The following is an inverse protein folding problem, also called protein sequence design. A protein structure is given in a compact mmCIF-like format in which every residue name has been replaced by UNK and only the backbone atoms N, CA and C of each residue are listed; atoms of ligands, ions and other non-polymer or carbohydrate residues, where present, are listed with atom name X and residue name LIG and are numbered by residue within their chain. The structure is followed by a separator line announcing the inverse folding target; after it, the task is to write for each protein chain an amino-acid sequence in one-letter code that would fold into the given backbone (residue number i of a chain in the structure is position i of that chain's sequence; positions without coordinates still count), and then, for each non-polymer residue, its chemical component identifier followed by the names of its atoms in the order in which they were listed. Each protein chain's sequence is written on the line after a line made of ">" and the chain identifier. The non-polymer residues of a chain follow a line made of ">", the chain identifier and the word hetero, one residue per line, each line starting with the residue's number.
data_IF_216749518887
#
_entry.id   IF_216749518887
#
_cell.length_a   1.000
_cell.length_b   1.000
_cell.length_c   1.000
_cell.angle_alpha   90.00
_cell.angle_beta   90.00
_cell.angle_gamma   90.00
#
_symmetry.space_group_name_H-M   'P 1'
#
loop_
_entity.id
_entity.type
_entity.pdbx_description
1 polymer ?
#
# COMPACT_ATOMS: atom_id res chain seq x y z
N UNK A 1 70.45 11.51 -48.40
CA UNK A 1 70.52 11.47 -46.79
C UNK A 1 69.50 12.62 -46.48
N UNK A 2 68.54 12.36 -46.04
CA UNK A 2 67.02 12.65 -45.82
C UNK A 2 67.13 13.36 -44.41
N UNK A 3 67.16 14.83 -43.92
CA UNK A 3 66.35 15.27 -42.48
C UNK A 3 65.35 16.38 -42.97
N UNK A 4 64.40 15.90 -43.40
CA UNK A 4 63.43 16.76 -43.63
C UNK A 4 63.20 17.51 -42.23
N UNK A 5 62.37 18.74 -41.77
CA UNK A 5 61.95 19.53 -40.56
C UNK A 5 60.93 20.21 -41.46
N UNK A 6 59.69 20.23 -41.67
CA UNK A 6 58.68 21.25 -41.49
C UNK A 6 58.73 21.85 -40.22
N UNK A 7 58.44 23.11 -40.48
CA UNK A 7 57.88 23.95 -39.84
C UNK A 7 56.65 24.11 -40.19
N UNK A 8 55.65 23.28 -39.14
CA UNK A 8 54.62 23.91 -38.52
C UNK A 8 54.24 24.80 -37.63
N UNK A 9 53.83 26.14 -37.47
CA UNK A 9 53.16 27.10 -36.57
C UNK A 9 51.86 26.79 -36.65
N UNK A 10 51.33 26.93 -35.89
CA UNK A 10 50.25 26.20 -35.13
C UNK A 10 48.97 27.71 -35.15
N UNK A 11 48.10 27.60 -35.93
CA UNK A 11 47.25 28.61 -36.16
C UNK A 11 46.18 29.11 -35.13
N UNK A 12 46.02 29.90 -34.62
CA UNK A 12 45.36 30.43 -33.36
C UNK A 12 44.09 29.66 -33.76
N UNK A 13 43.54 28.99 -34.37
CA UNK A 13 42.12 28.26 -34.43
C UNK A 13 42.15 26.53 -34.40
N UNK A 14 43.37 25.64 -33.89
CA UNK A 14 43.23 24.39 -33.78
C UNK A 14 43.34 24.10 -32.36
N UNK A 15 42.52 23.84 -31.15
CA UNK A 15 42.46 23.70 -30.27
C UNK A 15 43.57 22.07 -30.46
N UNK A 16 45.08 21.60 -29.98
CA UNK A 16 45.71 20.95 -29.84
C UNK A 16 45.54 20.24 -29.11
N UNK A 17 44.91 19.10 -28.68
CA UNK A 17 44.69 17.89 -27.67
C UNK A 17 43.41 18.45 -26.22
N UNK A 18 42.44 18.37 -26.60
CA UNK A 18 41.90 18.76 -25.43
C UNK A 18 41.37 17.23 -24.79
N UNK A 19 42.42 16.80 -24.06
CA UNK A 19 42.00 15.61 -22.88
C UNK A 19 40.61 15.47 -22.59
N UNK A 20 39.99 14.01 -23.23
CA UNK A 20 38.21 13.84 -23.35
C UNK A 20 38.33 13.66 -21.80
N UNK A 21 37.45 15.15 -21.23
CA UNK A 21 36.90 14.43 -19.30
C UNK A 21 35.68 13.98 -19.55
N UNK A 22 35.34 13.69 -20.56
CA UNK A 22 33.66 13.26 -20.80
C UNK A 22 33.66 11.39 -20.20
N UNK A 23 34.88 10.70 -20.01
CA UNK A 23 34.43 9.52 -19.76
C UNK A 23 33.22 9.06 -18.79
N UNK A 24 32.31 9.92 -18.41
CA UNK A 24 30.89 9.41 -18.32
C UNK A 24 30.11 10.87 -18.47
N UNK A 25 29.39 10.85 -19.37
CA UNK A 25 28.11 11.95 -19.10
C UNK A 25 27.41 11.65 -17.91
N UNK A 26 27.10 11.52 -16.72
CA UNK A 26 26.39 11.60 -15.86
C UNK A 26 25.14 12.03 -15.67
N UNK A 27 23.83 11.33 -16.38
CA UNK A 27 22.51 11.65 -16.13
C UNK A 27 22.25 11.92 -14.84
N UNK A 28 21.97 13.71 -14.82
CA UNK A 28 21.49 14.35 -13.49
C UNK A 28 19.63 14.16 -13.35
N UNK A 29 19.38 13.54 -14.46
CA UNK A 29 17.56 13.37 -14.35
C UNK A 29 17.40 12.14 -12.63
N UNK A 30 16.15 12.10 -11.93
CA UNK A 30 15.78 11.36 -11.25
C UNK A 30 14.97 10.24 -11.96
N UNK A 31 15.97 9.45 -12.23
CA UNK A 31 15.95 8.10 -13.14
C UNK A 31 15.70 6.98 -11.81
N UNK A 32 15.39 7.22 -10.69
CA UNK A 32 15.55 5.91 -9.57
C UNK A 32 14.08 5.20 -9.49
N UNK A 33 13.98 4.17 -9.08
CA UNK A 33 12.42 3.98 -9.42
C UNK A 33 12.24 2.84 -7.98
N UNK A 34 12.24 4.06 -6.70
CA UNK A 34 13.18 3.19 -5.48
C UNK A 34 11.99 1.91 -4.99
N UNK A 35 10.56 2.03 -5.59
CA UNK A 35 9.46 0.92 -5.22
C UNK A 35 9.65 -0.04 -6.35
N UNK A 36 9.83 -0.30 -7.61
CA UNK A 36 10.08 -0.91 -8.42
C UNK A 36 11.36 -1.93 -7.74
N UNK A 37 12.18 -0.84 -7.56
CA UNK A 37 13.55 -1.93 -6.68
C UNK A 37 13.20 -2.77 -5.78
N UNK A 38 12.67 -2.44 -5.03
CA UNK A 38 12.21 -2.93 -3.60
C UNK A 38 10.99 -3.97 -3.74
N UNK A 39 10.28 -3.69 -4.41
CA UNK A 39 9.23 -5.20 -5.27
C UNK A 39 10.07 -6.03 -5.78
N UNK A 40 10.99 -5.74 -6.57
CA UNK A 40 11.89 -6.76 -7.49
C UNK A 40 11.10 -7.17 -8.96
N UNK A 41 11.22 -8.03 -9.78
CA UNK A 41 10.73 -8.42 -10.71
C UNK A 41 9.48 -9.51 -10.07
N UNK A 42 8.81 -9.40 -10.77
CA UNK A 42 7.59 -10.52 -10.59
C UNK A 42 8.33 -11.86 -11.15
N UNK A 43 8.04 -13.15 -10.17
CA UNK A 43 8.05 -14.13 -10.44
C UNK A 43 7.85 -14.88 -11.47
N UNK A 44 6.38 -14.68 -12.54
CA UNK A 44 5.90 -15.08 -13.54
C UNK A 44 5.26 -13.82 -14.32
N UNK A 45 5.58 -13.69 -15.40
CA UNK A 45 5.38 -12.85 -16.58
C UNK A 45 3.98 -13.12 -17.03
N UNK A 46 3.42 -12.25 -16.73
CA UNK A 46 1.94 -11.43 -17.71
C UNK A 46 1.44 -12.16 -18.82
N UNK A 47 0.82 -13.31 -18.86
CA UNK A 47 0.88 -14.04 -20.26
C UNK A 47 -0.92 -13.29 -21.36
N UNK A 48 -1.37 -12.99 -20.34
CA UNK A 48 -2.80 -12.23 -20.65
C UNK A 48 -3.00 -10.36 -20.45
N UNK A 49 -3.64 -9.91 -21.10
CA UNK A 49 -4.16 -8.79 -20.78
C UNK A 49 -4.85 -8.01 -19.42
N UNK A 50 -5.06 -9.03 -18.93
CA UNK A 50 -5.42 -9.04 -17.49
C UNK A 50 -4.64 -10.29 -17.00
N UNK A 51 -4.94 -9.74 -15.65
CA UNK A 51 -3.72 -10.52 -14.32
C UNK A 51 -5.04 -10.86 -13.68
N UNK A 52 -5.42 -12.13 -13.13
CA UNK A 52 -6.71 -12.30 -11.81
C UNK A 52 -5.71 -12.89 -10.92
N UNK A 53 -6.56 -13.19 -9.47
CA UNK A 53 -6.26 -13.40 -8.26
C UNK A 53 -7.32 -13.51 -7.64
N UNK A 54 -7.40 -14.44 -7.39
CA UNK A 54 -8.46 -15.54 -5.90
C UNK A 54 -8.14 -14.44 -4.63
N UNK A 55 -9.02 -13.57 -4.15
CA UNK A 55 -8.56 -13.59 -2.33
C UNK A 55 -9.57 -13.97 -1.46
N UNK A 56 -9.04 -14.99 -0.39
CA UNK A 56 -10.01 -15.58 0.80
C UNK A 56 -9.75 -14.86 2.35
N UNK A 57 -10.52 -14.84 2.72
CA UNK A 57 -10.25 -14.54 4.01
C UNK A 57 -10.82 -15.68 5.18
N UNK A 58 -10.07 -15.53 5.97
CA UNK A 58 -10.76 -16.35 7.24
C UNK A 58 -11.84 -15.83 7.83
N UNK A 59 -12.88 -16.52 8.71
CA UNK A 59 -14.06 -16.06 9.14
C UNK A 59 -13.68 -14.96 10.24
N UNK A 60 -14.24 -13.59 9.89
CA UNK A 60 -13.55 -12.65 11.03
C UNK A 60 -14.12 -13.08 12.17
N UNK A 61 -13.64 -12.45 13.55
CA UNK A 61 -13.29 -12.76 14.94
C UNK A 61 -13.93 -12.21 15.47
N UNK A 62 -14.24 -10.51 14.74
CA UNK A 62 -14.28 -9.33 15.72
C UNK A 62 -15.32 -8.84 14.74
N UNK A 63 -16.24 -7.48 15.41
CA UNK A 63 -17.17 -6.82 15.33
C UNK A 63 -17.46 -5.55 16.14
N UNK A 64 -17.92 -4.84 16.11
CA UNK A 64 -18.38 -3.67 16.70
C UNK A 64 -19.96 -3.66 17.18
N UNK A 65 -20.36 -3.08 18.26
CA UNK A 65 -21.26 -2.89 18.77
C UNK A 65 -21.62 -1.35 18.31
N UNK A 66 -22.71 -1.45 17.52
CA UNK A 66 -23.54 -0.18 17.12
C UNK A 66 -24.52 0.34 17.59
N UNK A 67 -24.93 -0.51 18.56
CA UNK A 67 -26.18 0.04 19.74
C UNK A 67 -26.01 1.74 20.40
N UNK A 68 -27.01 2.53 20.09
CA UNK A 68 -26.74 3.79 20.25
C UNK A 68 -27.33 4.15 22.06
N UNK A 69 -28.82 3.61 22.10
CA UNK A 69 -28.93 3.56 23.36
C UNK A 69 -29.07 1.87 24.34
N UNK A 70 -28.52 1.61 25.38
CA UNK A 70 -28.60 0.64 26.09
C UNK A 70 -29.65 0.89 26.76
N UNK A 71 -30.32 -0.16 27.26
CA UNK A 71 -31.86 -0.61 27.98
C UNK A 71 -31.05 -1.97 29.10
N UNK A 72 -31.69 -1.31 29.96
CA UNK A 72 -31.72 -0.40 31.02
C UNK A 72 -30.41 0.41 30.90
N UNK A 73 -29.46 0.44 30.87
CA UNK A 73 -27.99 1.08 31.21
C UNK A 73 -26.68 0.25 30.32
N UNK A 74 -26.03 0.91 30.14
CA UNK A 74 -24.59 0.62 29.03
C UNK A 74 -23.93 -0.85 30.14
N UNK A 75 -24.07 -0.86 31.57
CA UNK A 75 -23.12 -2.04 31.98
C UNK A 75 -24.47 -3.05 32.92
N UNK A 76 -25.07 -3.26 32.29
CA UNK A 76 -26.48 -3.87 32.75
C UNK A 76 -27.17 -4.65 31.33
N UNK A 77 -27.27 -3.93 30.20
CA UNK A 77 -27.73 -4.63 29.18
C UNK A 77 -27.43 -5.91 28.58
N UNK A 78 -28.69 -6.51 28.63
CA UNK A 78 -27.97 -7.94 28.11
C UNK A 78 -28.59 -8.26 26.22
N UNK A 79 -28.65 -7.11 25.35
CA UNK A 79 -29.12 -6.99 24.54
C UNK A 79 -28.42 -5.86 23.92
N UNK A 80 -27.49 -6.06 22.26
CA UNK A 80 -27.13 -4.72 22.08
C UNK A 80 -27.56 -4.65 20.61
N UNK A 81 -27.22 -3.81 19.68
CA UNK A 81 -27.17 -4.23 18.12
C UNK A 81 -25.56 -4.41 17.85
N UNK A 82 -25.55 -4.95 17.24
CA UNK A 82 -24.13 -5.48 16.39
C UNK A 82 -23.97 -5.18 14.87
N UNK A 83 -22.76 -4.60 14.30
CA UNK A 83 -22.42 -4.54 12.60
C UNK A 83 -22.67 -5.72 11.90
N UNK A 84 -22.39 -6.75 12.42
CA UNK A 84 -22.36 -7.79 11.53
C UNK A 84 -22.80 -9.69 12.25
N UNK A 85 -24.29 -9.27 12.52
CA UNK A 85 -24.80 -10.46 13.27
C UNK A 85 -24.23 -12.14 12.94
N UNK A 86 -24.06 -12.12 12.23
CA UNK A 86 -23.73 -12.90 10.99
C UNK A 86 -22.26 -13.81 11.45
N UNK A 87 -21.11 -13.00 12.04
CA UNK A 87 -20.26 -13.45 12.55
C UNK A 87 -20.55 -14.12 14.20
N UNK A 88 -21.59 -13.74 14.57
CA UNK A 88 -21.90 -14.57 15.87
C UNK A 88 -22.50 -15.78 16.24
N UNK A 89 -22.50 -16.81 16.77
CA UNK A 89 -23.86 -17.89 17.03
C UNK A 89 -23.50 -17.88 18.57
N UNK A 90 -24.78 -18.52 19.21
CA UNK A 90 -25.27 -19.40 20.23
C UNK A 90 -24.26 -20.01 20.90
N UNK A 91 -23.96 -20.07 22.10
CA UNK A 91 -22.79 -20.24 23.04
C UNK A 91 -21.25 -19.71 22.51
N UNK A 92 -21.16 -18.65 21.73
CA UNK A 92 -19.69 -18.23 21.57
C UNK A 92 -19.55 -17.45 22.76
N UNK A 93 -18.39 -17.00 23.08
CA UNK A 93 -17.67 -16.42 24.45
C UNK A 93 -17.49 -15.10 23.43
N UNK A 94 -17.76 -14.07 24.03
CA UNK A 94 -17.46 -12.78 23.43
C UNK A 94 -17.00 -11.96 24.46
N UNK A 95 -15.82 -10.69 23.79
CA UNK A 95 -15.15 -9.98 25.19
C UNK A 95 -15.46 -8.45 25.06
N UNK A 96 -16.15 -7.31 25.50
CA UNK A 96 -16.00 -6.09 24.62
C UNK A 96 -15.05 -5.36 24.82
N UNK A 97 -14.73 -4.98 23.76
CA UNK A 97 -13.13 -4.23 24.01
C UNK A 97 -11.97 -4.84 24.51
N UNK A 98 -11.19 -3.91 25.31
CA UNK A 98 -9.87 -4.67 26.45
C UNK A 98 -10.27 -5.07 27.65
N UNK A 99 -11.67 -4.64 27.50
CA UNK A 99 -12.49 -4.97 28.95
C UNK A 99 -11.68 -6.64 29.63
N UNK A 100 -11.92 -6.64 31.12
CA UNK A 100 -11.58 -8.36 31.33
C UNK A 100 -12.94 -9.20 31.31
N UNK A 101 -14.21 -8.68 30.52
CA UNK A 101 -15.62 -9.06 31.12
C UNK A 101 -15.87 -10.02 29.41
N UNK A 102 -16.34 -11.30 30.51
CA UNK A 102 -16.89 -11.95 28.88
C UNK A 102 -18.03 -12.08 29.07
N UNK A 103 -18.67 -12.32 28.14
CA UNK A 103 -20.03 -12.29 27.50
C UNK A 103 -20.25 -14.15 27.20
N UNK A 104 -21.31 -14.15 27.41
CA UNK A 104 -21.69 -15.53 26.35
C UNK A 104 -22.80 -15.22 25.57
N UNK A 105 -23.12 -15.10 24.26
CA UNK A 105 -24.47 -15.28 22.95
C UNK A 105 -24.82 -16.01 23.99
N UNK A 106 -26.46 -15.85 23.96
CA UNK A 106 -27.70 -16.83 24.55
C UNK A 106 -28.07 -16.92 23.02
N UNK A 107 -28.24 -15.53 22.17
CA UNK A 107 -29.32 -16.19 20.75
C UNK A 107 -28.94 -14.54 19.63
N UNK A 108 -28.95 -15.16 18.62
CA UNK A 108 -29.07 -13.86 17.97
C UNK A 108 -29.83 -13.49 16.84
N UNK A 109 -30.74 -12.30 17.24
CA UNK A 109 -32.27 -11.66 17.02
C UNK A 109 -31.95 -10.41 15.87
N UNK A 110 -31.73 -11.09 14.25
CA UNK A 110 -31.71 -10.17 13.84
C UNK A 110 -30.03 -9.12 13.51
N UNK A 111 -30.21 -8.17 14.02
CA UNK A 111 -28.85 -6.89 14.24
C UNK A 111 -28.51 -7.36 15.43
N UNK A 112 -29.24 -7.77 16.44
CA UNK A 112 -28.87 -7.90 18.24
C UNK A 112 -28.51 -8.67 18.53
N UNK A 113 -27.65 -9.22 19.47
CA UNK A 113 -27.05 -10.14 20.05
C UNK A 113 -28.00 -10.18 21.52
N UNK A 114 -28.34 -10.96 22.07
CA UNK A 114 -29.06 -11.49 23.13
C UNK A 114 -27.69 -12.23 24.10
N UNK A 115 -27.59 -11.50 25.42
CA UNK A 115 -25.88 -11.98 25.88
C UNK A 115 -26.30 -12.59 27.39
N UNK A 116 -25.74 -13.35 27.85
CA UNK A 116 -24.97 -13.25 29.46
C UNK A 116 -24.04 -12.67 29.95
N UNK A 117 -23.92 -11.31 30.73
CA UNK A 117 -23.16 -10.36 31.45
C UNK A 117 -22.46 -11.04 32.72
N UNK A 118 -20.98 -10.68 32.40
CA UNK A 118 -20.05 -11.37 33.47
C UNK A 118 -20.13 -13.25 33.73
N UNK A 119 -19.65 -13.76 32.56
CA UNK A 119 -19.46 -14.91 32.31
C UNK A 119 -18.50 -15.53 33.27
N UNK A 120 -18.34 -16.61 33.89
CA UNK A 120 -17.14 -17.13 34.60
C UNK A 120 -16.65 -15.91 35.76
N UNK A 121 -17.89 -15.05 36.16
CA UNK A 121 -17.85 -14.17 37.27
C UNK A 121 -16.70 -12.96 36.96
N UNK A 122 -16.79 -12.89 35.84
CA UNK A 122 -15.64 -11.43 35.44
C UNK A 122 -16.63 -10.24 35.43
N UNK A 123 -15.92 -8.87 36.28
CA UNK A 123 -16.64 -7.81 36.37
C UNK A 123 -17.39 -7.29 35.10
N UNK A 124 -18.51 -7.05 34.66
CA UNK A 124 -18.88 -6.02 33.72
C UNK A 124 -18.21 -4.48 33.95
N UNK A 125 -18.49 -4.23 32.24
CA UNK A 125 -17.73 -3.06 31.97
C UNK A 125 -19.04 -2.83 31.18
N UNK A 126 -19.13 -1.25 31.66
CA UNK A 126 -19.90 -0.14 30.33
C UNK A 126 -19.75 -0.52 29.34
N UNK A 127 -20.83 -1.25 28.70
CA UNK A 127 -20.56 -0.96 27.21
C UNK A 127 -20.91 0.49 26.35
N UNK A 128 -20.46 0.61 24.69
CA UNK A 128 -20.36 2.19 24.57
C UNK A 128 -20.67 2.03 22.49
N UNK A 129 -21.41 2.83 22.46
CA UNK A 129 -21.40 2.56 20.47
C UNK A 129 -19.85 2.52 20.51
N UNK A 130 -19.82 1.82 19.00
CA UNK A 130 -18.26 1.61 18.24
C UNK A 130 -17.05 1.33 19.51
N UNK A 131 -17.58 0.28 20.36
CA UNK A 131 -16.51 -0.64 21.30
C UNK A 131 -16.49 -1.52 20.20
N UNK A 132 -15.27 -2.15 19.89
CA UNK A 132 -14.82 -4.12 19.34
C UNK A 132 -15.69 -4.76 20.44
N UNK A 133 -16.03 -6.05 19.66
CA UNK A 133 -15.93 -6.74 20.33
C UNK A 133 -15.84 -7.93 19.55
N UNK A 134 -14.85 -9.42 20.20
CA UNK A 134 -14.05 -10.18 20.03
C UNK A 134 -14.67 -11.31 20.07
N UNK A 135 -14.77 -12.64 19.70
CA UNK A 135 -14.80 -14.06 19.59
C UNK A 135 -13.66 -14.53 20.55
N UNK A 136 -13.73 -14.89 21.30
CA UNK A 136 -12.28 -15.17 22.52
C UNK A 136 -12.94 -16.74 22.29
N UNK A 137 -14.03 -17.51 22.12
CA UNK A 137 -14.19 -18.88 22.04
C UNK A 137 -15.74 -19.36 21.50
N UNK A 138 -15.71 -21.00 21.44
CA UNK A 138 -17.03 -20.92 21.36
C UNK A 138 -17.01 -22.32 22.39
N UNK A 139 -17.71 -22.11 23.46
CA UNK A 139 -18.00 -22.92 23.91
C UNK A 139 -19.47 -23.87 23.92
N UNK A 140 -19.17 -24.81 23.13
CA UNK A 140 -20.32 -25.64 23.14
C UNK A 140 -20.55 -26.95 24.19
N UNK A 141 -22.22 -27.05 24.55
CA UNK A 141 -22.36 -27.73 25.38
C UNK A 141 -22.04 -29.51 25.57
N UNK A 142 -21.68 -29.76 26.36
CA UNK A 142 -21.08 -31.30 25.66
C UNK A 142 -22.68 -32.38 25.64
N UNK A 143 -21.97 -32.68 24.44
CA UNK A 143 -23.46 -33.84 23.69
C UNK A 143 -24.79 -32.63 23.02
N UNK A 144 -24.50 -31.60 22.57
CA UNK A 144 -24.96 -31.29 21.40
C UNK A 144 -24.88 -31.57 20.14
N UNK A 145 -25.45 -31.01 19.15
CA UNK A 145 -25.49 -31.31 18.26
C UNK A 145 -24.62 -30.75 17.34
N UNK A 146 -23.85 -31.21 16.31
CA UNK A 146 -22.87 -30.20 15.86
C UNK A 146 -23.55 -28.82 15.20
N UNK A 147 -22.74 -27.70 15.42
CA UNK A 147 -23.18 -25.90 14.82
C UNK A 147 -23.30 -26.11 13.57
N UNK A 148 -23.89 -25.29 12.66
CA UNK A 148 -24.01 -25.28 11.24
C UNK A 148 -22.72 -24.90 10.73
N UNK A 149 -22.05 -25.41 9.49
CA UNK A 149 -21.01 -24.75 8.93
C UNK A 149 -21.01 -23.84 8.17
N UNK A 150 -19.69 -22.89 8.71
CA UNK A 150 -19.41 -21.29 8.39
C UNK A 150 -18.61 -22.00 7.16
N UNK A 151 -19.15 -20.74 5.85
CA UNK A 151 -18.10 -20.67 4.83
C UNK A 151 -17.91 -19.23 4.59
N UNK A 152 -15.82 -19.36 3.99
CA UNK A 152 -16.14 -17.77 3.45
C UNK A 152 -16.04 -18.47 1.83
N UNK A 153 -16.61 -17.32 0.96
CA UNK A 153 -16.92 -17.44 -0.64
C UNK A 153 -14.96 -16.86 -0.90
N UNK A 154 -15.04 -17.38 -1.87
CA UNK A 154 -13.57 -16.65 -2.78
C UNK A 154 -13.71 -15.10 -3.93
N UNK A 155 -12.94 -14.23 -3.38
CA UNK A 155 -13.25 -13.03 -4.21
C UNK A 155 -12.32 -12.89 -5.41
N UNK A 156 -13.00 -12.58 -6.54
CA UNK A 156 -12.01 -12.47 -7.78
C UNK A 156 -11.59 -11.04 -8.12
N UNK A 157 -10.22 -10.33 -8.06
CA UNK A 157 -9.68 -9.53 -8.32
C UNK A 157 -9.00 -9.61 -9.81
N UNK A 158 -8.82 -8.46 -9.96
CA UNK A 158 -8.23 -8.29 -11.07
C UNK A 158 -7.51 -6.83 -11.61
N UNK A 159 -6.51 -6.68 -12.70
CA UNK A 159 -5.63 -5.52 -12.65
C UNK A 159 -5.33 -5.84 -14.58
N UNK A 160 -5.19 -4.96 -15.09
CA UNK A 160 -5.27 -4.95 -16.74
C UNK A 160 -3.84 -4.52 -16.91
N UNK A 161 -3.41 -5.20 -17.94
CA UNK A 161 -1.43 -4.96 -18.40
C UNK A 161 -2.11 -3.44 -19.21
N UNK A 162 -1.22 -2.27 -19.04
CA UNK A 162 -0.89 -1.24 -19.89
C UNK A 162 -0.04 -1.01 -21.00
N UNK A 163 0.31 -0.79 -22.13
CA UNK A 163 1.12 -0.33 -23.10
C UNK A 163 2.25 1.06 -22.62
N UNK A 164 3.85 1.11 -22.97
CA UNK A 164 3.83 2.15 -22.18
C UNK A 164 4.95 2.41 -23.82
N UNK A 165 4.82 3.03 -24.18
CA UNK A 165 5.82 3.47 -25.73
C UNK A 165 6.68 5.13 -25.13
N UNK A 166 7.80 4.82 -26.09
CA UNK A 166 8.45 6.07 -26.55
C UNK A 166 9.42 5.92 -27.57
N UNK A 167 9.31 6.82 -28.45
CA UNK A 167 10.19 7.16 -29.59
C UNK A 167 11.58 7.56 -29.56
N UNK A 168 12.47 6.72 -30.35
CA UNK A 168 13.94 7.93 -30.52
C UNK A 168 13.75 7.52 -32.18
N UNK A 169 14.46 9.15 -32.72
CA UNK A 169 14.66 9.00 -33.80
C UNK A 169 16.35 9.85 -33.98
N UNK A 170 16.78 9.75 -34.60
CA UNK A 170 18.20 10.23 -34.79
C UNK A 170 18.47 10.14 -36.45
N UNK A 171 19.00 11.55 -37.81
CA UNK A 171 19.23 11.14 -38.54
C UNK A 171 20.74 10.10 -38.90
N UNK A 172 21.10 10.03 -40.05
CA UNK A 172 22.11 9.26 -40.44
C UNK A 172 22.88 9.76 -41.00
N UNK A 173 23.15 11.13 -40.88
CA UNK A 173 24.13 11.82 -40.52
C UNK A 173 24.44 12.19 -39.33
N UNK A 174 23.85 12.56 -38.04
CA UNK A 174 24.22 12.55 -36.84
C UNK A 174 24.72 11.06 -36.89
N UNK A 175 24.09 10.33 -36.78
CA UNK A 175 24.53 8.64 -36.44
C UNK A 175 26.04 8.30 -37.07
N UNK A 176 26.62 8.87 -38.00
CA UNK A 176 27.16 8.59 -38.90
C UNK A 176 28.46 9.81 -38.75
N UNK A 177 28.08 10.73 -37.37
CA UNK A 177 29.10 11.81 -37.23
C UNK A 177 29.59 11.29 -35.68
N UNK A 178 30.75 11.26 -35.63
CA UNK A 178 31.29 10.97 -34.00
C UNK A 178 31.05 12.46 -33.22
N UNK A 179 30.19 12.16 -32.59
CA UNK A 179 29.90 12.81 -31.57
C UNK A 179 30.76 12.90 -29.99
N UNK A 180 30.71 13.89 -29.53
CA UNK A 180 32.00 14.14 -28.57
C UNK A 180 31.05 13.90 -26.90
N UNK A 181 31.22 12.88 -26.57
CA UNK A 181 31.86 12.14 -25.59
C UNK A 181 30.16 11.26 -25.48
N UNK A 182 29.91 11.02 -26.54
CA UNK A 182 28.89 9.54 -27.01
C UNK A 182 29.18 8.63 -27.98
N UNK A 183 29.48 7.62 -28.01
CA UNK A 183 30.06 6.46 -28.59
C UNK A 183 29.07 6.32 -29.73
N UNK A 184 27.42 5.90 -29.47
CA UNK A 184 26.45 5.98 -30.45
C UNK A 184 25.19 6.48 -30.23
N UNK A 185 24.47 7.61 -30.86
CA UNK A 185 24.11 8.17 -30.21
C UNK A 185 22.72 7.86 -30.08
N UNK A 186 22.05 6.80 -30.99
CA UNK A 186 20.77 6.18 -30.90
C UNK A 186 20.72 4.87 -29.80
N UNK A 187 21.89 4.76 -29.28
CA UNK A 187 21.92 3.40 -28.03
C UNK A 187 21.55 4.28 -26.55
N UNK A 188 22.09 5.56 -26.93
CA UNK A 188 22.43 6.80 -25.24
C UNK A 188 20.63 7.04 -25.66
N UNK A 189 20.11 7.25 -26.70
CA UNK A 189 18.59 7.87 -26.62
C UNK A 189 17.98 6.94 -26.33
N UNK A 190 18.07 5.78 -26.96
CA UNK A 190 17.36 4.06 -26.38
C UNK A 190 17.34 4.24 -24.68
N UNK A 191 18.63 4.25 -24.52
CA UNK A 191 18.95 3.94 -23.13
C UNK A 191 18.24 5.34 -21.89
N UNK A 192 17.99 6.25 -22.26
CA UNK A 192 17.70 7.62 -21.55
C UNK A 192 15.92 6.86 -21.90
N UNK A 193 15.29 6.83 -23.13
CA UNK A 193 14.02 6.39 -23.23
C UNK A 193 13.34 5.25 -22.36
N UNK A 194 14.47 4.40 -22.03
CA UNK A 194 14.37 3.17 -21.25
C UNK A 194 14.19 3.57 -19.70
N UNK A 195 15.04 4.44 -19.37
CA UNK A 195 14.68 4.71 -18.02
C UNK A 195 13.91 5.92 -18.07
N UNK A 196 13.13 6.49 -18.85
CA UNK A 196 11.69 7.06 -18.85
C UNK A 196 10.85 6.18 -18.51
N UNK A 197 10.63 5.37 -19.50
CA UNK A 197 9.14 4.35 -19.42
C UNK A 197 9.73 3.81 -17.75
N UNK A 198 10.66 3.89 -17.24
CA UNK A 198 10.53 3.23 -15.82
C UNK A 198 10.07 3.58 -15.27
N UNK A 199 10.58 5.07 -15.16
CA UNK A 199 9.94 6.11 -14.35
C UNK A 199 8.39 6.15 -14.37
N UNK A 200 8.12 6.35 -15.25
CA UNK A 200 6.45 6.34 -16.08
C UNK A 200 5.64 5.03 -15.33
N UNK A 201 6.26 4.05 -15.25
CA UNK A 201 6.17 2.58 -15.08
C UNK A 201 5.72 2.57 -13.75
N UNK A 202 6.70 2.99 -12.58
CA UNK A 202 6.73 3.21 -11.15
C UNK A 202 5.61 4.22 -10.98
N UNK A 203 5.26 5.57 -11.09
CA UNK A 203 4.47 6.26 -11.71
C UNK A 203 2.97 5.68 -11.63
N UNK A 204 2.52 4.79 -12.99
CA UNK A 204 1.38 3.82 -13.33
C UNK A 204 1.13 3.14 -12.00
N UNK A 205 2.22 2.11 -11.44
CA UNK A 205 2.10 1.19 -10.12
C UNK A 205 1.60 2.28 -8.83
N UNK A 206 1.95 3.58 -8.70
CA UNK A 206 1.35 4.19 -7.90
C UNK A 206 0.45 4.76 -8.29
N UNK A 207 -0.12 5.75 -8.78
CA UNK A 207 -1.46 6.56 -8.93
C UNK A 207 -2.36 6.18 -10.19
N UNK A 208 -2.08 4.77 -11.18
CA UNK A 208 -1.98 4.43 -12.47
C UNK A 208 -3.97 4.09 -11.90
N UNK A 209 -4.76 4.71 -12.91
CA UNK A 209 -5.89 4.51 -13.29
C UNK A 209 -6.61 3.15 -13.77
N UNK A 210 -7.78 2.79 -13.75
CA UNK A 210 -7.80 1.80 -15.08
C UNK A 210 -9.41 3.12 -15.39
N UNK A 211 -9.45 2.43 -16.57
CA UNK A 211 -10.72 3.20 -17.05
C UNK A 211 -11.91 2.73 -16.38
N UNK A 212 -12.71 3.36 -15.65
CA UNK A 212 -13.95 2.79 -15.30
C UNK A 212 -14.94 2.25 -16.66
N UNK A 213 -15.18 2.78 -17.35
CA UNK A 213 -16.15 2.33 -18.63
C UNK A 213 -15.76 1.72 -19.24
N UNK A 214 -14.43 1.27 -19.58
CA UNK A 214 -14.10 0.42 -21.08
C UNK A 214 -12.49 0.04 -20.31
N UNK A 215 -12.83 -0.40 -19.29
CA UNK A 215 -11.01 -1.25 -18.91
C UNK A 215 -10.11 -2.16 -19.72
N UNK A 216 -11.32 -2.81 -20.70
CA UNK A 216 -10.41 -3.57 -21.47
C UNK A 216 -9.89 -2.83 -22.51
N UNK A 217 -9.65 -1.79 -23.16
CA UNK A 217 -9.97 -1.08 -23.92
C UNK A 217 -11.36 -0.94 -25.08
N UNK A 218 -11.09 0.50 -26.08
CA UNK A 218 -12.19 0.50 -26.52
C UNK A 218 -11.23 0.85 -28.15
N UNK A 219 -12.12 1.34 -28.90
CA UNK A 219 -11.85 2.07 -30.41
C UNK A 219 -11.00 3.01 -30.19
N UNK A 220 -9.77 3.70 -30.08
CA UNK A 220 -10.04 4.90 -29.55
C UNK A 220 -9.21 4.95 -28.14
N UNK A 221 -9.35 4.12 -27.25
CA UNK A 221 -9.20 4.38 -25.51
C UNK A 221 -8.35 3.22 -25.78
N UNK A 222 -6.98 3.64 -25.24
CA UNK A 222 -6.01 2.44 -24.36
C UNK A 222 -6.31 1.92 -23.15
N UNK A 223 -6.06 0.83 -22.84
CA UNK A 223 -5.96 0.36 -21.51
C UNK A 223 -5.09 0.55 -20.73
N UNK A 224 -5.49 1.29 -19.43
CA UNK A 224 -4.29 1.96 -18.41
C UNK A 224 -4.41 0.66 -17.03
N UNK A 225 -3.38 0.77 -16.60
CA UNK A 225 -3.39 -0.08 -15.50
C UNK A 225 -3.74 0.39 -14.33
N UNK A 226 -4.78 -0.14 -12.99
CA UNK A 226 -4.99 0.57 -11.64
C UNK A 226 -4.03 0.10 -10.63
N UNK A 227 -3.02 1.65 -10.31
CA UNK A 227 -2.31 1.38 -9.47
C UNK A 227 -2.85 1.31 -8.04
N UNK A 228 -1.55 0.95 -7.00
CA UNK A 228 -1.72 0.67 -5.69
C UNK A 228 -2.92 1.64 -4.95
N UNK A 229 -2.35 2.90 -4.73
CA UNK A 229 -3.67 3.95 -4.11
C UNK A 229 -5.37 3.33 -4.28
N UNK A 230 -5.35 2.96 -5.93
CA UNK A 230 -6.60 3.14 -6.22
C UNK A 230 -6.91 1.24 -6.39
N UNK A 231 -6.56 0.12 -6.11
CA UNK A 231 -6.77 -0.73 -5.36
C UNK A 231 -7.19 -1.04 -4.06
N UNK A 232 -6.51 -0.02 -2.84
CA UNK A 232 -7.09 0.12 -1.49
C UNK A 232 -8.36 1.15 -1.30
N UNK A 233 -8.95 0.33 -1.40
CA UNK A 233 -10.49 1.25 -0.87
C UNK A 233 -10.86 0.68 0.63
N UNK A 234 -10.79 0.05 1.62
CA UNK A 234 -11.01 -0.20 2.73
C UNK A 234 -9.87 0.47 4.02
N UNK A 235 -8.67 -0.03 3.78
CA UNK A 235 -7.64 0.84 4.72
C UNK A 235 -7.44 1.85 4.20
N UNK A 236 -8.25 3.43 4.05
CA UNK A 236 -7.64 4.36 3.73
C UNK A 236 -7.82 5.41 5.08
N UNK A 237 -7.06 5.79 5.29
CA UNK A 237 -6.70 6.71 6.81
C UNK A 237 -6.81 8.00 6.30
N UNK A 238 -8.02 8.83 6.85
CA UNK A 238 -7.72 10.28 6.84
C UNK A 238 -7.22 10.88 7.97
N UNK A 239 -6.22 11.99 8.53
CA UNK A 239 -5.89 12.69 9.71
C UNK A 239 -7.63 13.06 10.37
N UNK A 240 -7.83 13.06 11.38
CA UNK A 240 -8.90 13.48 11.69
C UNK A 240 -10.38 12.81 11.72
N UNK A 241 -10.44 11.80 11.35
CA UNK A 241 -11.33 11.32 10.79
C UNK A 241 -11.46 9.61 11.68
N UNK A 242 -12.19 9.09 11.98
CA UNK A 242 -12.35 7.66 12.86
C UNK A 242 -11.57 7.72 14.06
N UNK A 243 -10.97 6.29 13.82
CA UNK A 243 -9.62 5.90 15.06
C UNK A 243 -8.16 7.13 14.73
N UNK A 244 -7.97 7.63 13.71
CA UNK A 244 -6.69 8.23 13.18
C UNK A 244 -6.87 10.21 14.05
N UNK A 245 -6.09 9.95 14.65
CA UNK A 245 -6.00 11.18 15.31
C UNK A 245 -5.78 12.66 14.21
N UNK A 246 -6.09 14.19 14.06
CA UNK A 246 -6.19 15.23 13.11
C UNK A 246 -4.78 15.32 12.63
N UNK A 247 -3.44 14.99 13.58
CA UNK A 247 -2.15 15.43 13.28
C UNK A 247 -1.99 17.03 13.57
N UNK A 248 -0.96 17.53 13.87
CA UNK A 248 -0.93 18.87 13.91
C UNK A 248 -0.46 19.83 12.56
N UNK A 249 -1.54 21.06 12.65
CA UNK A 249 -1.57 21.80 11.00
C UNK A 249 -1.52 20.63 10.30
N UNK A 250 -2.23 19.78 9.58
CA UNK A 250 -2.94 18.86 8.61
C UNK A 250 -1.70 17.98 8.26
N UNK A 251 -0.42 18.08 9.20
CA UNK A 251 1.03 17.48 8.75
C UNK A 251 1.24 16.22 9.27
N UNK A 252 1.81 15.11 9.01
CA UNK A 252 1.76 13.68 9.31
C UNK A 252 3.04 13.73 10.86
N UNK A 253 2.15 13.73 11.66
CA UNK A 253 2.53 13.54 13.04
C UNK A 253 3.34 11.97 13.74
N UNK A 254 3.69 11.75 14.29
CA UNK A 254 3.86 9.94 14.63
C UNK A 254 2.78 9.78 15.03
N UNK A 255 2.04 10.32 15.85
CA UNK A 255 0.53 9.94 16.49
C UNK A 255 -0.15 9.37 15.45
N UNK A 256 -0.42 9.69 14.40
CA UNK A 256 -0.95 9.96 13.03
C UNK A 256 -0.67 8.29 12.38
N UNK A 257 0.87 8.19 12.54
CA UNK A 257 1.63 6.81 11.69
C UNK A 257 1.44 5.83 13.16
N UNK A 258 1.36 6.09 14.14
CA UNK A 258 1.25 4.93 15.07
C UNK A 258 -0.04 4.61 15.03
N UNK A 259 -1.09 5.33 15.34
CA UNK A 259 -2.76 4.93 15.15
C UNK A 259 -2.66 4.35 13.78
N UNK A 260 -2.52 4.58 12.60
CA UNK A 260 -2.67 3.74 11.61
C UNK A 260 -1.52 2.91 11.41
N UNK A 261 -0.73 2.38 11.72
CA UNK A 261 0.06 1.09 12.16
C UNK A 261 -0.57 0.09 12.75
N UNK A 262 -0.88 0.88 14.01
CA UNK A 262 -1.93 -0.42 14.93
C UNK A 262 -2.97 -0.60 14.25
N UNK A 263 -3.98 0.02 13.60
CA UNK A 263 -4.84 -0.47 12.85
C UNK A 263 -5.12 -1.40 11.75
N UNK A 264 -3.90 -1.64 10.79
CA UNK A 264 -3.43 -2.00 10.26
C UNK A 264 -2.88 -3.46 10.50
N UNK A 265 -2.28 -2.93 11.92
CA UNK A 265 -1.70 -4.32 12.63
C UNK A 265 -3.05 -5.51 12.89
N UNK A 266 -4.14 -4.46 13.70
CA UNK A 266 -4.87 -5.35 13.95
C UNK A 266 -5.83 -6.11 13.07
N UNK A 267 -5.63 -5.74 11.35
CA UNK A 267 -6.55 -6.18 10.54
C UNK A 267 -5.60 -7.26 9.61
N UNK A 268 -4.69 -7.00 9.92
CA UNK A 268 -3.79 -7.91 8.84
C UNK A 268 -1.98 -8.13 9.35
N UNK A 269 -2.35 -8.47 10.69
CA UNK A 269 -1.21 -8.76 11.40
C UNK A 269 0.24 -7.79 11.36
N UNK A 270 1.29 -8.68 11.73
CA UNK A 270 2.69 -8.29 12.12
C UNK A 270 3.33 -8.49 10.34
N UNK A 271 2.77 -8.62 9.18
CA UNK A 271 3.54 -8.27 8.10
C UNK A 271 3.82 -7.41 7.25
N UNK A 272 3.94 -6.08 8.57
CA UNK A 272 4.18 -4.83 7.30
C UNK A 272 5.72 -4.47 7.38
N UNK A 273 6.37 -4.30 6.51
CA UNK A 273 8.20 -4.57 6.55
C UNK A 273 8.60 -2.52 6.08
N UNK A 274 7.21 -2.22 5.11
CA UNK A 274 7.63 -1.08 3.85
C UNK A 274 6.72 -0.17 4.28
N UNK A 275 7.30 1.41 4.50
CA UNK A 275 6.77 2.70 3.84
C UNK A 275 7.13 2.99 3.07
N UNK A 276 6.41 3.41 1.83
CA UNK A 276 6.44 4.21 0.72
C UNK A 276 6.03 5.77 0.84
N UNK A 277 7.01 6.47 0.76
CA UNK A 277 6.43 8.25 0.84
C UNK A 277 6.95 9.11 -0.28
N UNK A 278 6.68 9.92 -0.53
CA UNK A 278 7.38 11.45 -0.97
C UNK A 278 8.42 11.96 0.01
N UNK A 279 9.00 12.50 -0.95
CA UNK A 279 10.40 13.53 -0.10
C UNK A 279 10.03 14.40 0.80
N UNK A 280 8.91 15.18 0.70
CA UNK A 280 7.86 15.76 2.26
C UNK A 280 7.74 15.16 3.23
N UNK A 281 7.56 13.74 3.13
CA UNK A 281 6.53 12.68 4.52
C UNK A 281 7.93 12.17 4.80
N UNK A 282 9.37 11.95 4.21
CA UNK A 282 10.47 11.14 4.90
C UNK A 282 11.13 12.21 5.24
N UNK A 283 10.93 13.45 5.28
CA UNK A 283 11.85 14.45 5.88
C UNK A 283 10.95 14.34 6.89
N UNK A 284 9.53 14.32 7.53
CA UNK A 284 9.27 14.48 8.52
C UNK A 284 9.25 13.45 9.46
N UNK A 285 9.29 11.93 8.41
CA UNK A 285 9.34 11.07 9.22
C UNK A 285 11.24 10.42 9.52
N UNK A 286 12.12 11.22 9.18
CA UNK A 286 13.64 11.33 9.76
C UNK A 286 13.17 11.96 11.02
N UNK A 287 12.56 13.47 10.71
CA UNK A 287 12.26 14.12 11.94
C UNK A 287 11.70 13.87 13.62
N UNK A 288 10.92 12.53 12.75
CA UNK A 288 10.33 11.50 14.41
C UNK A 288 11.73 11.15 14.99
N UNK A 289 13.02 10.46 14.31
CA UNK A 289 14.23 9.98 15.22
C UNK A 289 15.03 10.71 15.94
N UNK A 290 14.80 12.23 15.54
CA UNK A 290 15.48 13.19 15.80
C UNK A 290 15.52 13.44 16.95
N UNK A 291 14.23 13.49 17.67
CA UNK A 291 13.44 13.95 18.60
C UNK A 291 14.05 12.92 20.12
N UNK A 292 14.99 11.03 19.71
CA UNK A 292 14.75 10.18 20.30
C UNK A 292 16.79 10.22 20.70
N UNK A 293 17.25 10.99 19.78
CA UNK A 293 18.52 11.28 19.88
C UNK A 293 19.44 11.51 21.27
N UNK A 294 19.63 10.58 22.17
CA UNK A 294 20.58 11.16 23.00
C UNK A 294 21.47 11.19 22.88
N UNK A 295 22.31 12.22 22.84
CA UNK A 295 24.42 12.23 23.27
C UNK A 295 24.26 11.58 24.28
N UNK A 296 24.60 10.58 24.49
CA UNK A 296 25.55 9.83 25.45
C UNK A 296 26.68 10.28 25.60
N UNK A 297 27.21 10.79 26.87
CA UNK A 297 28.26 11.78 27.25
C UNK A 297 29.09 11.74 27.02
#
# INVERSE_FOLDING_TARGET
>A
MFNGKTTYDAGPTLPEIADDVADLVSIIGPHETPLLDHLGSARAAARSTVHEWLEDALLPNTDTITETVFDPDPSTATRFEVGHPSRFREGDLVRPGDAFEVMRVVRVLGTDLEVERGYGATPRTALSTGMGLSIVSNAAVEGADAPEARFTTRVRRQNWTQIFTATVSVSGTMQASNTIGVTDELEYQKAERLRELLRDLENAVINGVANAASPMGADGQARSMNGIIQQISTHRFIPGVGDIPPGEDGQLTEEVLNAALRVVWENAGPGIDTIVCGGTQKRRLNGFASAARAYVP
#
